data_IF_451480580437
#
_entry.id   IF_451480580437
#
_cell.length_a   1.000
_cell.length_b   1.000
_cell.length_c   1.000
_cell.angle_alpha   90.00
_cell.angle_beta   90.00
_cell.angle_gamma   90.00
#
_symmetry.space_group_name_H-M   'P 1'
#
loop_
_entity.id
_entity.type
_entity.pdbx_description
1 polymer ?
#
# COMPACT_ATOMS: atom_id res chain seq x y z
N UNK A 1 -40.77 45.08 57.08
CA UNK A 1 -39.34 44.80 57.15
C UNK A 1 -39.09 43.81 56.56
N UNK A 2 -38.09 43.72 55.28
CA UNK A 2 -37.61 42.82 54.63
C UNK A 2 -36.02 42.43 55.14
N UNK A 3 -35.68 41.12 55.49
CA UNK A 3 -34.84 40.66 54.40
C UNK A 3 -34.46 38.73 54.29
N UNK A 4 -34.27 38.68 52.88
CA UNK A 4 -33.82 37.69 52.41
C UNK A 4 -32.24 37.93 52.34
N UNK A 5 -31.90 36.40 52.74
CA UNK A 5 -30.44 35.83 52.33
C UNK A 5 -30.81 34.67 52.17
N UNK A 6 -29.83 33.78 50.90
CA UNK A 6 -29.95 33.01 49.77
C UNK A 6 -28.95 32.01 50.00
N UNK A 7 -29.62 30.86 49.84
CA UNK A 7 -27.59 29.59 49.04
C UNK A 7 -27.35 29.26 49.60
N UNK A 8 -26.50 27.68 49.84
CA UNK A 8 -26.56 26.78 48.86
C UNK A 8 -26.53 25.90 49.12
N UNK A 9 -27.40 24.58 48.49
CA UNK A 9 -27.51 23.16 48.14
C UNK A 9 -26.12 23.05 47.27
N UNK A 10 -24.81 22.83 47.86
CA UNK A 10 -23.54 21.78 46.64
C UNK A 10 -24.40 20.01 46.52
N UNK A 11 -24.53 20.29 45.32
CA UNK A 11 -25.32 18.92 44.66
C UNK A 11 -23.79 17.99 44.38
N UNK A 12 -23.94 16.61 44.08
CA UNK A 12 -23.27 15.75 43.77
C UNK A 12 -22.26 15.87 42.67
N UNK A 13 -21.48 16.45 42.50
CA UNK A 13 -20.54 16.33 41.59
C UNK A 13 -19.16 15.13 41.16
N UNK A 14 -19.68 13.65 41.15
CA UNK A 14 -18.86 12.85 40.43
C UNK A 14 -18.26 13.17 39.19
N UNK A 15 -17.32 13.80 38.98
CA UNK A 15 -16.26 13.95 38.16
C UNK A 15 -16.06 13.09 37.33
N UNK A 16 -17.41 12.07 36.95
CA UNK A 16 -16.24 10.90 35.84
C UNK A 16 -16.03 11.78 34.55
N UNK A 17 -14.35 11.85 34.15
CA UNK A 17 -14.41 12.09 32.42
C UNK A 17 -15.01 11.47 31.88
N UNK A 18 -15.76 11.70 31.32
CA UNK A 18 -16.55 10.97 29.85
C UNK A 18 -15.16 11.59 28.84
N UNK A 19 -14.52 10.09 29.37
CA UNK A 19 -13.90 10.09 27.37
C UNK A 19 -14.71 9.21 26.03
N UNK A 20 -15.18 10.60 25.76
CA UNK A 20 -15.83 9.69 24.81
C UNK A 20 -15.27 8.57 23.94
N UNK A 21 -15.69 7.43 24.07
CA UNK A 21 -15.43 6.60 22.99
C UNK A 21 -15.42 7.09 21.72
N UNK A 22 -14.36 6.89 20.87
CA UNK A 22 -14.50 7.31 19.34
C UNK A 22 -14.25 6.08 18.83
N UNK A 23 -15.68 4.99 18.25
CA UNK A 23 -15.70 4.27 17.68
C UNK A 23 -15.16 4.10 16.33
N UNK A 24 -14.14 3.50 15.54
CA UNK A 24 -14.02 3.63 13.96
C UNK A 24 -14.02 2.30 14.09
N UNK A 25 -15.13 2.03 12.93
CA UNK A 25 -15.18 0.89 11.80
C UNK A 25 -14.80 1.47 10.26
N UNK A 26 -13.99 0.33 10.25
CA UNK A 26 -13.33 0.18 8.45
C UNK A 26 -14.67 -0.64 7.51
N UNK A 27 -14.82 -0.24 7.21
CA UNK A 27 -16.21 -0.76 5.84
C UNK A 27 -15.44 -0.62 4.52
N UNK A 28 -15.43 -2.41 4.17
CA UNK A 28 -15.46 -2.57 2.74
C UNK A 28 -16.11 -2.54 1.75
N UNK A 29 -15.90 -1.55 0.69
CA UNK A 29 -16.68 -1.27 -0.21
C UNK A 29 -16.46 -1.62 -1.43
N UNK A 30 -17.10 -1.79 -2.45
CA UNK A 30 -16.76 -2.07 -3.74
C UNK A 30 -16.66 -0.53 -4.67
N UNK A 31 -15.63 0.21 -5.39
CA UNK A 31 -15.22 1.48 -5.79
C UNK A 31 -16.82 1.77 -6.36
N UNK A 32 -17.16 3.20 -6.02
CA UNK A 32 -18.53 3.89 -6.35
C UNK A 32 -18.41 4.68 -7.05
N UNK A 33 -18.51 4.67 -8.15
CA UNK A 33 -18.56 6.09 -9.42
C UNK A 33 -18.73 6.72 -9.39
N UNK A 34 -19.90 7.29 -8.19
CA UNK A 34 -20.76 8.64 -7.90
C UNK A 34 -19.89 9.25 -6.81
N UNK A 35 -19.37 8.46 -6.46
CA UNK A 35 -18.50 9.05 -5.12
C UNK A 35 -17.14 9.54 -5.02
N UNK A 36 -16.49 8.19 -5.19
CA UNK A 36 -14.83 7.84 -4.79
C UNK A 36 -13.81 8.50 -6.29
N UNK A 37 -14.73 8.89 -7.11
CA UNK A 37 -13.55 9.17 -8.18
C UNK A 37 -12.45 10.26 -7.76
N UNK A 38 -12.40 11.51 -6.97
CA UNK A 38 -12.20 12.15 -6.57
C UNK A 38 -10.78 11.61 -5.59
N UNK A 39 -11.18 10.69 -4.83
CA UNK A 39 -10.37 10.18 -3.71
C UNK A 39 -9.55 9.08 -4.45
N UNK A 40 -10.15 8.28 -5.60
CA UNK A 40 -9.41 7.52 -6.12
C UNK A 40 -8.10 8.36 -7.07
N UNK A 41 -8.51 9.24 -7.73
CA UNK A 41 -7.53 10.11 -8.33
C UNK A 41 -6.52 10.31 -7.70
N UNK A 42 -6.87 10.92 -6.55
CA UNK A 42 -6.05 11.16 -5.43
C UNK A 42 -4.98 10.37 -5.07
N UNK A 43 -5.32 9.16 -4.58
CA UNK A 43 -4.39 7.96 -4.41
C UNK A 43 -3.45 7.83 -5.70
N UNK A 44 -4.22 7.41 -6.90
CA UNK A 44 -3.26 7.49 -8.13
C UNK A 44 -2.21 8.48 -8.11
N UNK A 45 -2.46 9.38 -7.98
CA UNK A 45 -1.20 10.40 -7.79
C UNK A 45 -0.44 10.42 -6.99
N UNK A 46 -0.83 10.15 -5.67
CA UNK A 46 0.30 9.49 -4.41
C UNK A 46 1.19 8.42 -5.17
N UNK A 47 0.30 7.24 -5.30
CA UNK A 47 1.44 5.92 -6.00
C UNK A 47 2.05 6.29 -7.06
N UNK A 48 1.79 6.97 -8.47
CA UNK A 48 2.88 7.66 -8.84
C UNK A 48 4.24 8.36 -8.48
N UNK A 49 3.23 9.21 -7.40
CA UNK A 49 4.38 10.06 -6.79
C UNK A 49 4.22 11.40 -8.47
N UNK A 50 5.74 11.89 -8.57
CA UNK A 50 6.30 13.24 -9.63
C UNK A 50 5.80 12.45 -10.76
N UNK A 51 5.79 11.48 -11.49
CA UNK A 51 5.44 11.09 -12.80
C UNK A 51 4.21 10.80 -12.63
N UNK A 52 3.18 10.83 -11.97
CA UNK A 52 1.86 11.15 -11.60
C UNK A 52 1.22 11.85 -13.11
N UNK A 53 1.51 12.41 -13.58
CA UNK A 53 1.19 13.26 -14.70
C UNK A 53 1.06 12.94 -16.08
N UNK A 54 2.25 11.63 -16.54
CA UNK A 54 1.79 11.20 -17.50
C UNK A 54 1.59 9.98 -17.71
N UNK A 55 0.61 9.58 -16.93
CA UNK A 55 -0.40 8.39 -16.74
C UNK A 55 -2.15 8.04 -17.18
N UNK A 56 -2.15 9.80 -17.21
CA UNK A 56 -3.70 10.23 -17.89
C UNK A 56 -4.57 9.92 -16.80
N UNK A 57 -4.28 10.41 -15.39
CA UNK A 57 -5.21 9.79 -14.11
C UNK A 57 -6.74 10.03 -13.94
N UNK A 58 -6.96 10.91 -15.13
CA UNK A 58 -8.56 10.63 -14.57
C UNK A 58 -8.55 9.45 -15.86
N UNK A 59 -8.33 9.41 -17.18
CA UNK A 59 -8.86 7.78 -17.58
C UNK A 59 -8.58 6.74 -17.02
N UNK A 60 -7.13 6.60 -15.96
CA UNK A 60 -6.94 5.55 -15.41
C UNK A 60 -8.07 5.48 -13.78
N UNK A 61 -8.56 6.48 -13.58
CA UNK A 61 -9.89 7.00 -12.63
C UNK A 61 -11.01 6.23 -12.89
N UNK A 62 -11.45 6.58 -14.43
CA UNK A 62 -12.82 6.37 -14.70
C UNK A 62 -12.29 4.56 -15.33
N UNK A 63 -11.04 4.47 -15.75
CA UNK A 63 -11.34 2.25 -15.91
C UNK A 63 -11.46 2.26 -14.76
N UNK A 64 -10.74 2.22 -13.67
CA UNK A 64 -10.92 1.63 -12.74
C UNK A 64 -11.85 1.30 -11.76
N UNK A 65 -12.89 2.90 -11.42
CA UNK A 65 -14.52 3.23 -11.48
C UNK A 65 -15.25 1.84 -12.43
N UNK A 66 -14.79 1.68 -13.35
CA UNK A 66 -15.84 0.99 -14.49
C UNK A 66 -15.99 -0.09 -14.40
N UNK A 67 -15.16 -1.05 -13.58
CA UNK A 67 -15.09 -2.16 -13.31
C UNK A 67 -16.03 -2.72 -12.87
N UNK A 68 -16.74 -4.14 -13.32
CA UNK A 68 -17.49 -4.83 -12.08
C UNK A 68 -17.23 -5.65 -11.36
N UNK A 69 -17.08 -5.56 -9.99
CA UNK A 69 -17.04 -6.36 -9.11
C UNK A 69 -15.52 -6.49 -8.73
N UNK A 70 -15.08 -6.13 -9.08
CA UNK A 70 -13.63 -5.89 -8.86
C UNK A 70 -12.39 -4.71 -8.30
N UNK A 71 -12.00 -4.85 -7.17
CA UNK A 71 -11.51 -3.99 -6.36
C UNK A 71 -12.57 -3.49 -5.26
N UNK A 72 -12.01 -3.33 -4.39
CA UNK A 72 -12.23 -3.00 -3.18
C UNK A 72 -12.15 -1.37 -2.79
N UNK A 73 -12.28 -0.86 -1.64
CA UNK A 73 -12.25 0.68 -1.47
C UNK A 73 -12.49 0.45 0.70
N UNK A 74 -11.79 1.07 1.02
CA UNK A 74 -12.30 1.21 2.62
C UNK A 74 -12.53 2.48 2.82
N UNK A 75 -13.84 2.81 3.79
CA UNK A 75 -14.05 3.91 4.06
C UNK A 75 -14.59 3.34 6.04
N UNK A 76 -14.51 4.77 6.44
CA UNK A 76 -14.88 5.17 7.65
C UNK A 76 -15.77 6.09 8.06
N UNK A 77 -16.88 6.92 7.67
CA UNK A 77 -17.23 7.68 7.47
C UNK A 77 -18.38 7.77 7.01
N UNK A 78 -18.90 6.27 6.38
CA UNK A 78 -19.91 5.85 5.87
C UNK A 78 -19.67 5.40 4.09
N UNK A 79 -20.53 5.22 3.20
CA UNK A 79 -20.83 4.82 2.10
C UNK A 79 -20.41 5.74 1.25
N UNK A 80 -21.15 6.95 1.55
CA UNK A 80 -21.11 8.69 0.76
C UNK A 80 -19.79 9.28 1.16
N UNK A 81 -18.52 8.75 1.79
CA UNK A 81 -17.67 8.96 2.00
C UNK A 81 -16.22 8.83 1.09
N UNK A 82 -15.25 9.64 1.30
CA UNK A 82 -14.07 9.61 0.27
C UNK A 82 -13.27 8.01 1.25
N UNK A 83 -12.82 7.37 0.12
CA UNK A 83 -11.58 6.09 0.32
C UNK A 83 -10.66 6.46 0.92
N UNK A 84 -10.40 5.94 2.02
CA UNK A 84 -8.62 5.99 2.35
C UNK A 84 -7.75 4.74 1.98
N UNK A 85 -8.28 3.72 1.36
CA UNK A 85 -8.01 3.01 0.60
C UNK A 85 -8.54 2.28 -0.64
N UNK A 86 -7.52 1.93 -1.19
CA UNK A 86 -7.85 1.38 -3.00
C UNK A 86 -7.37 0.00 -3.32
N UNK A 87 -7.73 -0.69 -3.26
CA UNK A 87 -6.55 -2.33 -3.98
C UNK A 87 -7.91 -2.58 -4.99
N UNK A 88 -7.08 -3.02 -6.38
CA UNK A 88 -7.96 -3.38 -7.27
C UNK A 88 -6.59 -4.12 -8.49
N UNK A 89 -7.16 -4.37 -9.55
CA UNK A 89 -6.44 -5.52 -10.59
C UNK A 89 -7.07 -5.16 -12.30
N UNK A 90 -6.56 -4.38 -12.97
CA UNK A 90 -6.80 -4.17 -14.24
C UNK A 90 -5.71 -5.23 -15.14
N UNK A 91 -6.56 -5.55 -15.98
CA UNK A 91 -5.86 -6.73 -17.05
C UNK A 91 -5.21 -5.62 -17.94
N UNK A 92 -3.86 -5.79 -18.54
CA UNK A 92 -3.32 -5.08 -18.77
C UNK A 92 -3.37 -5.19 -20.58
N UNK A 93 -3.74 -6.13 -20.67
CA UNK A 93 -3.96 -6.85 -22.58
C UNK A 93 -5.29 -6.18 -22.98
N UNK A 94 -6.01 -6.88 -22.28
CA UNK A 94 -7.65 -5.81 -22.57
C UNK A 94 -7.65 -4.50 -22.93
N UNK A 95 -6.98 -3.95 -21.57
CA UNK A 95 -6.96 -2.33 -21.68
C UNK A 95 -5.65 -2.15 -22.25
N UNK A 96 -4.83 -2.85 -23.20
CA UNK A 96 -3.61 -2.29 -23.95
C UNK A 96 -3.64 -1.16 -24.84
N UNK A 97 -4.87 -0.96 -25.35
CA UNK A 97 -4.96 0.25 -26.35
C UNK A 97 -5.74 1.80 -25.39
N UNK A 98 -6.20 1.58 -24.40
CA UNK A 98 -6.20 2.43 -23.31
C UNK A 98 -5.07 3.39 -22.63
N UNK A 99 -5.16 4.47 -22.91
CA UNK A 99 -3.97 5.33 -23.06
C UNK A 99 -3.21 5.13 -21.58
N UNK A 100 -4.09 5.11 -20.63
CA UNK A 100 -3.14 4.90 -19.18
C UNK A 100 -2.55 3.72 -18.79
N UNK A 101 -2.55 2.69 -19.82
CA UNK A 101 -2.43 1.18 -19.63
C UNK A 101 -1.17 1.17 -20.07
N UNK A 102 -1.35 1.57 -21.63
CA UNK A 102 -0.31 2.03 -22.25
C UNK A 102 1.23 2.85 -22.27
N UNK A 103 0.69 4.22 -21.18
CA UNK A 103 1.71 4.71 -20.69
C UNK A 103 2.08 3.78 -19.27
N UNK A 104 1.74 3.72 -18.86
CA UNK A 104 2.19 2.45 -17.79
C UNK A 104 3.35 1.34 -18.00
N UNK A 105 2.39 0.64 -18.99
CA UNK A 105 3.41 -0.35 -19.68
C UNK A 105 5.04 0.28 -20.32
N UNK A 106 4.75 0.86 -21.12
CA UNK A 106 5.97 2.22 -21.38
C UNK A 106 6.49 2.05 -20.46
N UNK A 107 6.36 2.79 -19.17
CA UNK A 107 7.00 3.42 -18.07
C UNK A 107 7.66 2.18 -17.26
N UNK A 108 7.20 1.26 -17.72
CA UNK A 108 7.59 -0.16 -16.70
C UNK A 108 8.89 -0.47 -17.51
N UNK A 109 8.66 -0.55 -18.57
CA UNK A 109 9.81 -0.93 -19.97
C UNK A 109 11.37 -0.26 -19.88
N UNK A 110 10.55 1.66 -19.51
CA UNK A 110 11.88 2.89 -19.56
C UNK A 110 12.10 2.52 -18.15
N UNK A 111 11.89 2.02 -16.88
CA UNK A 111 12.27 2.20 -15.59
C UNK A 111 13.29 0.79 -15.89
N UNK A 112 12.47 -0.53 -16.18
CA UNK A 112 13.32 -1.93 -16.37
C UNK A 112 14.72 -1.47 -17.33
N UNK A 113 14.78 -0.51 -18.04
CA UNK A 113 16.50 -0.53 -18.81
C UNK A 113 17.37 -1.02 -18.13
N UNK A 114 17.77 -0.29 -16.98
CA UNK A 114 18.75 -0.70 -16.47
C UNK A 114 18.79 -2.14 -15.69
N UNK A 115 17.33 -3.20 -15.76
CA UNK A 115 17.49 -4.19 -15.35
C UNK A 115 17.23 -5.26 -16.32
N UNK A 116 18.68 -6.01 -17.45
CA UNK A 116 17.92 -6.39 -18.75
C UNK A 116 17.31 -7.63 -18.45
N UNK A 117 17.26 -8.39 -17.28
CA UNK A 117 15.86 -9.73 -17.27
C UNK A 117 14.82 -9.82 -16.62
N UNK A 118 14.66 -8.48 -16.01
CA UNK A 118 13.40 -7.95 -16.16
C UNK A 118 12.83 -7.18 -17.29
N UNK A 119 13.68 -5.71 -18.16
CA UNK A 119 13.23 -5.77 -19.00
C UNK A 119 13.16 -6.32 -20.36
N UNK A 120 13.59 -7.51 -20.49
CA UNK A 120 13.14 -8.72 -21.54
C UNK A 120 11.76 -9.30 -21.09
N UNK A 121 11.65 -9.50 -20.01
CA UNK A 121 10.74 -10.08 -18.69
C UNK A 121 9.20 -9.55 -19.57
N UNK A 122 9.51 -8.32 -19.24
CA UNK A 122 8.15 -7.50 -19.32
C UNK A 122 7.46 -7.25 -20.63
N UNK A 123 8.73 -7.29 -21.72
CA UNK A 123 8.74 -6.74 -23.29
C UNK A 123 7.86 -8.01 -23.84
N UNK A 124 8.42 -9.51 -23.12
CA UNK A 124 7.80 -10.67 -23.46
C UNK A 124 5.90 -10.56 -23.29
N UNK A 125 6.07 -10.56 -21.66
CA UNK A 125 4.99 -10.32 -21.31
C UNK A 125 3.89 -9.33 -21.80
N UNK A 126 4.44 -8.01 -22.14
CA UNK A 126 3.21 -7.04 -22.90
C UNK A 126 2.99 -7.37 -24.58
N UNK A 127 4.32 -8.00 -25.29
CA UNK A 127 3.83 -8.49 -26.65
C UNK A 127 2.59 -9.58 -27.00
N UNK A 128 2.99 -10.53 -25.92
CA UNK A 128 1.97 -12.08 -25.86
C UNK A 128 0.15 -11.18 -25.70
N UNK A 129 -0.68 -12.03 -26.49
CA UNK A 129 -1.49 -12.20 -25.73
C UNK A 129 -2.12 -13.76 -25.22
N UNK A 130 -1.72 -14.21 -25.00
CA UNK A 130 -2.37 -14.98 -24.27
C UNK A 130 -2.14 -15.39 -22.65
N UNK A 131 -1.02 -15.01 -22.44
CA UNK A 131 -0.54 -15.17 -20.91
C UNK A 131 -0.45 -13.43 -20.58
N UNK A 132 -2.21 -13.37 -19.57
CA UNK A 132 -2.34 -11.69 -19.26
C UNK A 132 -1.37 -11.65 -17.91
N UNK A 133 -1.30 -10.44 -17.85
CA UNK A 133 -0.57 -9.33 -16.89
C UNK A 133 -1.83 -8.47 -16.29
N UNK A 134 -2.43 -8.98 -14.41
CA UNK A 134 -2.68 -8.11 -14.03
C UNK A 134 -1.92 -7.03 -12.81
N UNK A 135 -2.14 -5.50 -13.36
CA UNK A 135 -1.56 -4.55 -12.70
C UNK A 135 -2.76 -4.46 -11.56
N UNK A 136 -1.84 -4.63 -10.60
CA UNK A 136 -2.79 -4.48 -9.20
C UNK A 136 -2.39 -3.30 -8.83
N UNK A 137 -3.34 -2.43 -8.33
CA UNK A 137 -3.14 -1.06 -7.62
C UNK A 137 -3.48 -1.13 -6.27
N UNK A 138 -2.52 -0.99 -5.56
CA UNK A 138 -2.95 -1.24 -4.25
C UNK A 138 -2.13 0.60 -3.14
N UNK A 139 -2.80 1.48 -2.56
CA UNK A 139 -2.48 2.46 -2.06
C UNK A 139 -3.86 2.79 -0.78
N UNK A 140 -3.00 3.63 0.29
CA UNK A 140 -3.82 3.97 0.99
C UNK A 140 -3.43 5.36 1.69
N UNK A 141 -4.06 6.16 2.75
CA UNK A 141 -3.54 7.03 3.40
C UNK A 141 -2.37 6.58 4.15
N UNK A 142 -0.90 7.63 4.75
CA UNK A 142 -0.22 6.68 5.61
C UNK A 142 -1.03 5.98 7.23
N UNK A 143 -1.91 7.04 7.87
CA UNK A 143 -2.58 6.76 8.68
C UNK A 143 -3.60 5.11 8.70
N UNK A 144 -4.14 4.60 7.69
CA UNK A 144 -4.97 3.45 7.54
C UNK A 144 -3.68 2.45 8.20
N UNK A 145 -4.14 1.97 9.25
CA UNK A 145 -3.53 0.75 9.72
C UNK A 145 -3.80 -0.80 9.10
N UNK A 146 -1.93 -1.30 8.99
CA UNK A 146 -1.83 -2.45 7.92
C UNK A 146 -2.19 -3.73 8.46
N UNK A 147 -2.97 -3.71 9.40
CA UNK A 147 -4.04 -4.90 9.50
C UNK A 147 -5.51 -4.98 8.38
N UNK A 148 -6.09 -3.76 7.95
CA UNK A 148 -6.85 -3.47 6.70
C UNK A 148 -6.43 -4.45 5.29
N UNK A 149 -5.29 -4.93 5.20
CA UNK A 149 -4.64 -5.77 4.08
C UNK A 149 -4.97 -6.89 4.30
N UNK A 150 -4.87 -7.73 5.34
CA UNK A 150 -5.28 -9.22 4.79
C UNK A 150 -6.49 -9.53 4.30
N UNK A 151 -7.83 -8.55 4.49
CA UNK A 151 -9.16 -8.97 4.17
C UNK A 151 -8.42 -8.41 3.29
N UNK A 152 -8.23 -7.31 2.84
CA UNK A 152 -8.52 -6.20 1.41
C UNK A 152 -7.67 -7.47 0.12
N UNK A 153 -7.02 -7.94 0.42
CA UNK A 153 -6.32 -9.40 -0.45
C UNK A 153 -7.13 -10.44 -0.64
N UNK A 154 -7.87 -10.88 0.74
CA UNK A 154 -8.82 -11.88 0.41
C UNK A 154 -10.15 -11.62 -0.37
N UNK A 155 -10.41 -10.81 -0.01
CA UNK A 155 -11.60 -10.22 -1.17
C UNK A 155 -11.42 -10.00 -2.55
N UNK A 156 -10.02 -9.53 -2.64
CA UNK A 156 -9.47 -9.65 -4.09
C UNK A 156 -9.25 -10.85 -5.12
N UNK A 157 -8.62 -11.36 -3.89
CA UNK A 157 -8.37 -13.11 -4.90
C UNK A 157 -9.96 -13.77 -4.96
N UNK A 158 -11.05 -14.01 -4.21
CA UNK A 158 -12.26 -14.22 -4.53
C UNK A 158 -13.13 -13.80 -5.63
N UNK A 159 -13.06 -12.39 -5.04
CA UNK A 159 -13.33 -11.22 -6.76
C UNK A 159 -12.77 -12.07 -8.44
N UNK A 160 -11.49 -12.00 -7.71
CA UNK A 160 -10.96 -12.86 -9.18
C UNK A 160 -10.98 -14.15 -9.85
N UNK A 161 -11.65 -15.01 -8.71
CA UNK A 161 -12.01 -16.11 -8.71
C UNK A 161 -13.05 -16.51 -9.04
N UNK A 162 -13.90 -15.58 -8.76
CA UNK A 162 -15.37 -15.23 -9.43
C UNK A 162 -15.47 -15.28 -10.44
N UNK A 163 -14.24 -13.92 -11.56
CA UNK A 163 -14.79 -13.33 -12.18
C UNK A 163 -14.07 -14.62 -13.27
N UNK A 164 -13.55 -15.34 -13.12
CA UNK A 164 -12.32 -16.36 -13.52
C UNK A 164 -13.34 -17.49 -14.20
N UNK A 165 -14.38 -17.86 -12.59
CA UNK A 165 -15.18 -18.56 -12.93
C UNK A 165 -16.64 -18.42 -14.15
N UNK A 166 -16.25 -17.28 -13.71
CA UNK A 166 -17.67 -16.61 -14.97
C UNK A 166 -16.87 -16.11 -16.33
N UNK A 167 -15.62 -16.78 -16.69
CA UNK A 167 -15.12 -17.13 -18.25
C UNK A 167 -14.85 -15.56 -18.39
N UNK A 168 -14.53 -14.41 -17.75
CA UNK A 168 -13.99 -13.05 -17.40
C UNK A 168 -12.62 -13.14 -17.86
N UNK A 169 -11.79 -12.22 -18.43
CA UNK A 169 -10.87 -12.41 -18.76
C UNK A 169 -9.70 -12.05 -17.65
N UNK A 170 -9.75 -12.52 -16.24
CA UNK A 170 -8.65 -12.52 -14.90
C UNK A 170 -7.98 -13.34 -14.82
N UNK A 171 -7.71 -14.69 -15.82
CA UNK A 171 -7.07 -15.51 -15.46
C UNK A 171 -5.70 -15.13 -15.95
N UNK A 172 -4.47 -14.65 -14.73
CA UNK A 172 -3.58 -13.88 -14.87
C UNK A 172 -2.51 -14.97 -14.97
N UNK A 173 -0.92 -14.56 -15.93
CA UNK A 173 0.26 -15.58 -15.53
C UNK A 173 1.28 -14.83 -14.58
N UNK A 174 0.86 -13.42 -14.27
CA UNK A 174 1.57 -12.65 -13.50
C UNK A 174 1.23 -11.49 -13.35
N UNK A 175 1.17 -10.99 -12.02
CA UNK A 175 0.16 -9.75 -11.44
C UNK A 175 2.04 -9.03 -11.21
N UNK A 176 1.97 -7.33 -11.55
CA UNK A 176 2.79 -6.31 -12.02
C UNK A 176 1.96 -5.17 -10.45
N UNK A 177 2.91 -5.48 -9.33
CA UNK A 177 2.68 -4.58 -8.68
C UNK A 177 3.33 -3.17 -8.65
N UNK A 178 2.84 -2.15 -8.61
CA UNK A 178 3.64 -0.94 -8.41
C UNK A 178 3.62 -0.21 -7.24
N UNK A 179 4.48 0.53 -6.42
CA UNK A 179 4.27 0.95 -5.04
C UNK A 179 5.20 1.83 -4.98
N UNK A 180 5.13 2.68 -3.44
CA UNK A 180 6.24 3.55 -3.68
C UNK A 180 6.82 3.67 -2.27
N UNK A 181 8.09 4.02 -2.48
CA UNK A 181 9.12 4.02 -1.69
C UNK A 181 10.13 5.03 -1.25
N UNK A 182 10.72 4.79 0.01
CA UNK A 182 11.42 6.35 0.20
C UNK A 182 12.79 5.74 0.83
N UNK A 183 13.97 6.49 0.39
CA UNK A 183 14.83 6.84 0.76
C UNK A 183 15.68 7.73 1.55
N UNK A 184 16.35 7.16 2.68
CA UNK A 184 17.12 7.90 3.52
C UNK A 184 18.88 7.86 3.88
N UNK A 185 18.93 8.48 3.86
CA UNK A 185 20.71 8.75 4.15
C UNK A 185 20.91 8.34 5.48
N UNK A 186 22.14 8.03 5.58
CA UNK A 186 22.50 7.70 7.04
C UNK A 186 22.52 8.81 8.11
N UNK A 187 22.91 10.11 7.03
CA UNK A 187 22.51 11.32 8.29
C UNK A 187 20.99 11.66 8.51
N UNK A 188 20.19 11.65 7.46
CA UNK A 188 18.48 11.54 7.64
C UNK A 188 18.15 11.01 8.64
N UNK A 189 18.36 9.03 8.70
CA UNK A 189 17.91 8.33 9.24
C UNK A 189 18.42 9.06 10.88
N UNK A 190 19.71 9.31 11.39
CA UNK A 190 20.23 9.76 12.48
C UNK A 190 19.51 11.10 12.80
N UNK A 191 19.19 11.56 12.09
CA UNK A 191 18.26 13.34 12.17
C UNK A 191 16.61 12.78 12.78
N UNK A 192 16.73 11.64 12.08
CA UNK A 192 14.79 11.07 12.58
C UNK A 192 14.74 10.43 14.00
N UNK A 193 15.71 9.95 14.41
CA UNK A 193 16.09 9.02 15.53
C UNK A 193 16.65 10.49 16.59
N UNK A 194 16.71 11.64 16.48
CA UNK A 194 17.35 12.41 17.64
C UNK A 194 15.92 13.52 17.90
N UNK A 195 14.76 13.50 16.76
CA UNK A 195 13.74 14.10 16.48
C UNK A 195 12.31 13.30 17.52
N UNK A 196 12.43 12.21 18.38
CA UNK A 196 11.84 11.25 18.53
C UNK A 196 11.60 11.35 20.19
N UNK A 197 10.77 11.83 20.69
CA UNK A 197 10.44 12.14 22.41
C UNK A 197 11.20 11.65 23.14
N UNK A 198 11.88 12.31 23.85
CA UNK A 198 12.61 11.48 25.13
C UNK A 198 12.22 10.35 25.92
N UNK A 199 11.20 9.77 26.14
CA UNK A 199 10.64 8.88 26.31
C UNK A 199 10.73 7.72 25.30
N UNK A 200 11.00 7.61 24.04
CA UNK A 200 11.27 6.97 23.42
C UNK A 200 12.66 6.57 23.12
N UNK A 201 13.32 7.63 23.06
CA UNK A 201 14.57 7.23 23.49
C UNK A 201 15.96 6.73 24.23
N UNK A 202 14.65 6.81 25.49
CA UNK A 202 15.04 5.88 26.80
C UNK A 202 14.84 4.51 26.85
N UNK A 203 13.67 3.86 26.28
CA UNK A 203 13.50 2.41 25.55
C UNK A 203 14.39 1.93 25.23
N UNK A 204 14.88 3.07 23.86
CA UNK A 204 16.37 2.33 23.18
C UNK A 204 17.25 2.35 23.82
N UNK A 205 17.68 3.25 24.70
CA UNK A 205 19.11 3.56 25.31
C UNK A 205 18.90 2.33 26.75
N UNK A 206 18.04 1.87 26.87
CA UNK A 206 18.05 0.70 27.91
C UNK A 206 18.54 -0.53 27.52
N UNK A 207 18.14 -0.99 26.43
CA UNK A 207 18.39 -2.27 25.34
C UNK A 207 19.95 -2.32 25.37
N UNK A 208 20.59 -0.91 25.08
CA UNK A 208 22.30 -1.19 24.27
C UNK A 208 23.45 -1.66 25.63
N UNK A 209 22.20 -1.69 26.97
CA UNK A 209 23.91 -1.71 27.75
C UNK A 209 23.54 -3.49 28.33
N UNK A 210 22.46 -4.13 28.11
CA UNK A 210 22.37 -5.52 28.37
C UNK A 210 22.36 -6.26 27.75
N UNK A 211 23.22 -6.59 26.68
CA UNK A 211 23.24 -7.79 25.72
C UNK A 211 24.16 -9.00 26.20
N UNK A 212 24.10 -9.62 27.16
CA UNK A 212 24.61 -10.81 27.60
C UNK A 212 24.03 -11.75 28.05
N UNK A 213 22.58 -11.98 27.31
CA UNK A 213 21.54 -13.36 27.85
C UNK A 213 20.73 -13.43 26.63
N UNK A 214 20.66 -14.69 26.04
CA UNK A 214 20.10 -15.17 25.38
C UNK A 214 18.31 -15.39 25.45
N UNK A 215 17.52 -15.51 25.02
CA UNK A 215 15.72 -15.52 25.05
C UNK A 215 15.23 -14.39 25.13
N UNK A 216 14.86 -13.47 24.16
CA UNK A 216 13.80 -13.00 23.80
C UNK A 216 13.70 -12.41 22.23
N UNK A 217 13.69 -13.00 20.92
CA UNK A 217 13.92 -12.17 19.68
C UNK A 217 12.70 -12.52 18.43
N UNK A 218 11.32 -11.99 19.38
CA UNK A 218 10.00 -12.23 18.64
C UNK A 218 9.59 -10.87 18.30
N UNK A 219 10.03 -9.50 18.96
CA UNK A 219 9.30 -8.80 18.98
C UNK A 219 10.23 -7.06 18.33
N UNK A 220 11.32 -7.45 17.71
CA UNK A 220 12.08 -6.22 17.30
C UNK A 220 12.58 -6.82 15.79
N UNK A 221 11.90 -7.21 15.01
CA UNK A 221 12.77 -7.31 13.62
C UNK A 221 12.02 -6.69 12.68
N UNK A 222 11.67 -5.45 13.28
CA UNK A 222 11.02 -4.47 12.16
C UNK A 222 12.25 -3.30 12.32
N UNK A 223 13.27 -3.74 12.66
CA UNK A 223 14.29 -2.13 12.53
C UNK A 223 15.76 -2.41 12.11
N UNK A 224 15.70 -3.64 11.33
CA UNK A 224 16.88 -3.69 10.21
C UNK A 224 17.32 -3.03 8.84
N UNK A 225 17.97 -1.75 9.08
CA UNK A 225 18.26 -1.09 7.48
C UNK A 225 18.91 -1.75 6.89
N UNK A 226 17.54 -1.41 5.81
CA UNK A 226 18.15 -2.13 4.43
C UNK A 226 19.33 -1.14 3.62
N UNK A 227 20.14 -2.62 3.16
CA UNK A 227 21.05 -2.11 2.52
C UNK A 227 21.38 -0.45 1.51
N UNK A 228 20.52 -0.22 0.81
CA UNK A 228 20.53 0.14 0.07
C UNK A 228 19.86 1.48 0.65
N UNK A 229 19.18 1.74 2.00
CA UNK A 229 18.55 3.39 2.12
C UNK A 229 17.23 3.18 2.01
N UNK A 230 16.59 1.62 1.11
CA UNK A 230 15.46 2.31 0.71
C UNK A 230 14.52 1.73 1.42
N UNK A 231 13.36 2.00 1.96
CA UNK A 231 12.10 1.75 2.81
C UNK A 231 10.99 2.01 2.45
N UNK A 232 10.33 0.79 2.12
CA UNK A 232 8.89 1.07 1.96
C UNK A 232 7.72 1.66 2.77
N UNK A 233 7.00 2.21 2.22
CA UNK A 233 5.82 2.80 2.37
C UNK A 233 4.65 1.64 2.92
N UNK A 234 4.93 1.02 2.25
CA UNK A 234 3.73 -0.27 2.50
C UNK A 234 4.64 -1.06 3.15
N UNK A 235 4.21 -1.74 4.30
CA UNK A 235 4.81 -2.99 4.73
C UNK A 235 4.61 -4.21 4.00
N UNK A 236 3.48 -4.30 4.06
CA UNK A 236 2.86 -5.20 3.02
C UNK A 236 4.13 -6.11 1.87
N UNK A 237 4.50 -4.91 1.16
CA UNK A 237 5.43 -5.22 -0.04
C UNK A 237 6.69 -6.21 0.40
N UNK A 238 6.88 -6.54 1.49
CA UNK A 238 7.79 -7.40 2.00
C UNK A 238 7.63 -8.52 1.66
N UNK A 239 6.23 -8.96 1.84
CA UNK A 239 5.77 -10.03 1.61
C UNK A 239 5.20 -10.46 -0.03
N UNK A 240 5.27 -9.58 -0.75
CA UNK A 240 4.94 -9.34 -1.82
C UNK A 240 6.59 -9.67 -2.64
N UNK A 241 7.16 -9.42 -2.74
CA UNK A 241 8.99 -9.08 -2.72
C UNK A 241 9.36 -10.27 -2.59
N UNK A 242 9.55 -11.09 -1.80
CA UNK A 242 9.96 -12.63 -1.11
C UNK A 242 8.62 -13.45 -2.42
N UNK A 243 7.90 -12.90 -2.95
CA UNK A 243 7.12 -14.09 -3.85
C UNK A 243 7.77 -13.13 -5.52
N UNK A 244 8.11 -12.44 -5.23
CA UNK A 244 8.33 -11.82 -6.57
C UNK A 244 9.46 -12.20 -7.38
N UNK A 245 9.23 -12.50 -8.67
CA UNK A 245 10.22 -13.33 -9.55
C UNK A 245 11.18 -11.99 -9.82
N UNK A 246 10.89 -10.78 -9.86
CA UNK A 246 11.57 -9.54 -9.86
C UNK A 246 11.13 -8.65 -8.92
N UNK A 247 12.02 -7.96 -8.64
CA UNK A 247 11.91 -6.30 -7.94
C UNK A 247 12.88 -5.27 -8.25
N UNK A 248 12.19 -3.96 -8.54
CA UNK A 248 13.01 -2.72 -8.93
C UNK A 248 12.49 -1.78 -8.11
N UNK A 249 13.64 -1.35 -7.98
CA UNK A 249 13.54 0.24 -6.59
C UNK A 249 13.85 1.22 -8.02
N UNK A 250 13.04 2.39 -7.84
CA UNK A 250 13.54 3.56 -9.30
C UNK A 250 13.60 5.04 -8.68
N UNK A 251 14.04 5.88 -9.45
CA UNK A 251 13.88 7.72 -8.99
C UNK A 251 12.70 7.95 -10.30
N UNK A 252 11.79 8.79 -9.63
CA UNK A 252 10.99 9.30 -10.50
C UNK A 252 12.13 10.05 -11.57
N UNK A 253 11.20 10.37 -13.03
CA UNK A 253 11.68 10.56 -13.88
C UNK A 253 11.98 12.47 -13.95
N UNK A 254 10.74 12.73 -13.42
CA UNK A 254 10.26 14.00 -13.39
C UNK A 254 11.03 14.61 -12.36
N UNK A 255 11.81 16.05 -12.58
CA UNK A 255 12.89 16.29 -11.55
C UNK A 255 12.46 16.74 -9.91
N UNK A 256 12.65 16.73 -8.79
CA UNK A 256 12.13 17.04 -7.79
C UNK A 256 11.63 18.62 -7.97
N UNK A 257 10.85 19.39 -6.93
CA UNK A 257 10.15 20.54 -6.87
C UNK A 257 11.77 21.84 -6.77
N UNK A 258 11.48 22.90 -8.05
CA UNK A 258 12.41 23.84 -7.33
C UNK A 258 12.71 23.88 -6.05
N UNK A 259 11.77 23.95 -4.64
CA UNK A 259 11.91 23.75 -3.59
C UNK A 259 13.05 23.23 -3.15
N UNK A 260 13.26 22.07 -4.03
CA UNK A 260 14.45 20.77 -3.45
C UNK A 260 15.12 20.62 -4.69
N UNK A 261 15.39 21.53 -5.66
CA UNK A 261 16.00 21.05 -6.78
C UNK A 261 18.20 21.72 -6.36
N UNK A 262 17.50 22.85 -5.84
CA UNK A 262 19.11 23.34 -5.27
C UNK A 262 19.81 23.09 -3.56
N UNK A 263 19.67 21.04 -3.97
CA UNK A 263 20.29 21.05 -3.05
C UNK A 263 19.51 19.64 -2.04
N UNK A 264 19.16 18.92 -1.59
CA UNK A 264 19.27 18.09 -0.21
C UNK A 264 19.77 18.48 0.63
N UNK A 265 20.01 19.72 0.70
CA UNK A 265 21.04 20.46 2.21
C UNK A 265 20.64 19.79 3.16
N UNK A 266 21.26 20.19 4.30
CA UNK A 266 20.96 19.19 5.96
C UNK A 266 19.15 19.89 6.02
N UNK A 267 19.07 20.63 5.31
CA UNK A 267 17.48 21.25 5.56
C UNK A 267 16.50 20.85 4.76
N UNK A 268 16.68 20.03 3.86
CA UNK A 268 15.74 19.88 3.08
C UNK A 268 14.59 19.22 3.34
N UNK A 269 13.23 19.73 3.27
CA UNK A 269 11.99 19.02 4.18
C UNK A 269 11.54 17.89 3.34
N UNK A 270 11.34 17.02 3.50
CA UNK A 270 10.65 15.62 2.86
C UNK A 270 11.16 14.58 2.80
N UNK A 271 11.04 13.62 2.24
CA UNK A 271 11.76 12.34 2.11
C UNK A 271 11.56 12.05 0.61
N UNK A 272 12.93 11.47 -0.02
CA UNK A 272 13.33 11.20 -1.90
C UNK A 272 12.41 9.54 -1.66
N UNK A 273 11.44 10.60 -2.40
CA UNK A 273 10.09 9.44 -2.83
C UNK A 273 10.48 8.87 -3.88
N UNK A 274 10.58 7.38 -4.20
CA UNK A 274 11.02 6.74 -5.44
C UNK A 274 9.75 5.97 -5.37
N UNK A 275 10.17 5.32 -6.47
CA UNK A 275 8.74 4.23 -7.26
C UNK A 275 9.66 2.48 -7.00
N UNK A 276 8.62 1.62 -6.94
CA UNK A 276 8.92 0.36 -6.92
C UNK A 276 7.99 -0.48 -7.92
N UNK A 277 8.67 -1.18 -8.78
CA UNK A 277 7.96 -2.46 -9.39
C UNK A 277 8.49 -3.96 -8.97
N UNK A 278 6.96 -4.79 -8.95
CA UNK A 278 7.11 -6.07 -8.30
C UNK A 278 6.95 -6.98 -9.25
N UNK A 279 6.89 -7.99 -10.03
CA UNK A 279 6.67 -8.81 -10.99
C UNK A 279 6.97 -10.26 -10.36
N UNK A 280 5.31 -10.58 -9.78
CA UNK A 280 4.52 -11.93 -9.05
C UNK A 280 4.36 -13.17 -10.15
N UNK A 281 5.09 -13.92 -10.52
CA UNK A 281 4.39 -15.01 -11.35
C UNK A 281 3.57 -15.63 -10.79
N UNK A 282 1.93 -15.85 -11.00
CA UNK A 282 1.16 -16.87 -10.65
C UNK A 282 1.85 -18.18 -11.30
N UNK A 283 1.88 -18.95 -10.08
CA UNK A 283 1.26 -20.36 -10.71
C UNK A 283 -0.01 -20.96 -10.61
N UNK A 284 -0.23 -21.52 -11.57
CA UNK A 284 -1.66 -22.68 -11.65
C UNK A 284 -1.15 -23.78 -10.59
N UNK A 285 -1.56 -24.04 -9.48
CA UNK A 285 -1.89 -25.35 -9.19
C UNK A 285 -2.30 -26.04 -9.90
N UNK A 286 -2.18 -27.37 -10.47
CA UNK A 286 -3.47 -28.59 -11.17
C UNK A 286 -4.16 -28.86 -9.95
N UNK A 287 -5.07 -28.41 -9.80
CA UNK A 287 -6.43 -28.52 -9.26
C UNK A 287 -7.30 -28.75 -9.29
N UNK A 288 -7.17 -29.65 -10.54
CA UNK A 288 -8.31 -30.40 -11.12
C UNK A 288 -8.80 -31.68 -10.77
N UNK A 289 -7.33 -32.71 -10.10
CA UNK A 289 -7.44 -33.76 -10.01
C UNK A 289 -7.24 -34.08 -8.42
N UNK A 290 -6.61 -33.30 -7.65
CA UNK A 290 -6.94 -33.53 -6.18
C UNK A 290 -6.63 -32.07 -5.45
N UNK A 291 -7.65 -31.47 -4.73
CA UNK A 291 -8.26 -30.56 -3.90
C UNK A 291 -6.57 -30.43 -2.91
N UNK A 292 -5.47 -30.34 -3.33
CA UNK A 292 -4.63 -29.65 -1.96
C UNK A 292 -3.36 -29.28 -2.30
N UNK A 293 -3.71 -28.17 -3.46
CA UNK A 293 -2.62 -27.19 -4.07
C UNK A 293 -2.78 -25.76 -4.03
N UNK A 294 -2.17 -24.93 -3.18
CA UNK A 294 -2.52 -23.52 -3.00
C UNK A 294 -1.64 -23.15 -4.18
N UNK A 295 -2.60 -22.39 -4.57
CA UNK A 295 -2.07 -21.11 -5.60
C UNK A 295 -1.45 -20.00 -5.12
N UNK A 296 -0.55 -19.45 -5.76
CA UNK A 296 0.18 -17.84 -5.32
C UNK A 296 -0.78 -17.09 -4.83
N UNK A 297 -1.99 -16.51 -5.17
CA UNK A 297 -2.98 -16.20 -4.30
C UNK A 297 -3.27 -16.42 -2.82
N UNK A 298 -3.65 -17.57 -2.56
CA UNK A 298 -3.75 -18.37 -1.20
C UNK A 298 -2.06 -18.05 -0.96
N UNK A 299 -1.08 -18.79 -1.58
CA UNK A 299 0.25 -18.47 -0.68
C UNK A 299 0.21 -16.67 -0.50
N UNK A 300 0.16 -15.52 -0.98
CA UNK A 300 0.22 -14.18 -0.96
C UNK A 300 -0.83 -13.46 0.05
N UNK A 301 -1.84 -14.39 -0.13
CA UNK A 301 -2.92 -14.52 1.35
C UNK A 301 -2.48 -14.57 3.22
N UNK A 302 -2.31 -15.93 2.56
CA UNK A 302 -1.91 -16.81 3.94
C UNK A 302 -0.71 -15.66 4.68
N UNK A 303 0.04 -15.62 3.70
CA UNK A 303 1.48 -14.97 4.28
C UNK A 303 1.04 -13.33 4.97
N UNK A 304 0.47 -12.83 3.95
CA UNK A 304 -0.13 -11.42 4.65
C UNK A 304 -0.87 -11.96 5.88
N UNK A 305 -1.86 -12.37 6.01
CA UNK A 305 -2.57 -12.55 7.13
C UNK A 305 -1.72 -13.36 8.46
N UNK A 306 -0.90 -13.67 8.51
CA UNK A 306 0.34 -14.50 9.24
C UNK A 306 0.72 -13.20 9.39
N UNK A 307 1.57 -11.93 8.72
CA UNK A 307 2.44 -11.44 9.29
C UNK A 307 1.59 -9.87 9.85
N UNK A 308 0.77 -9.64 9.12
CA UNK A 308 -0.24 -8.48 8.83
C UNK A 308 -1.62 -8.16 9.94
N UNK A 309 -2.16 -9.69 10.18
CA UNK A 309 -3.55 -9.96 10.42
C UNK A 309 -3.54 -9.36 11.96
N UNK A 310 -4.87 -9.56 12.23
CA UNK A 310 -5.10 -9.14 13.85
C UNK A 310 -5.10 -11.36 14.39
N UNK A 311 -4.29 -10.78 15.59
CA UNK A 311 -4.15 -12.08 16.38
C UNK A 311 -5.85 -12.52 16.39
N UNK A 312 -6.40 -13.59 16.34
CA UNK A 312 -7.40 -14.17 16.95
C UNK A 312 -7.37 -14.82 18.21
#
# INVERSE_FOLDING_TARGET
MAKRAAQVSDDEGDSGSDVSLIDVSFDFLSPNPDVDYQAIKRLLGQLLGRDSEGFNLHELTELILSQPNIGSTIKTDGEESDPYALLTVLNMHIHHEHPSIKALARYCLSKASDSPALHSTLQSLFSQSEKHVGLVICERLINMPVQVIPPLYNMLKDEVRNAVAQNLPYQFSHLLFISRTYHLSLDEESQLENTLPASEARKKKGASKKRKSAAHDEANAQHVRPDDGIYSFHPEDAAIIELASHTLNYTYTAPLPETHQEGRDKNAFGLDTRGRIMLLPLTDSPAMDTGEGKDTWDVLAEKLAREYGVPQ
#
